data_IF_717523859634
#
_entry.id   IF_717523859634
#
_cell.length_a   1.000
_cell.length_b   1.000
_cell.length_c   1.000
_cell.angle_alpha   90.00
_cell.angle_beta   90.00
_cell.angle_gamma   90.00
#
_symmetry.space_group_name_H-M   'P 1'
#
loop_
_entity.id
_entity.type
_entity.pdbx_description
1 polymer ?
#
# COMPACT_ATOMS: atom_id res chain seq x y z
N UNK A 1 -8.25 23.85 -3.20
CA UNK A 1 -8.38 22.12 -2.11
C UNK A 1 -7.05 21.68 -2.23
N UNK A 2 -6.72 21.35 -1.32
CA UNK A 2 -5.37 20.23 -1.40
C UNK A 2 -6.12 18.97 -1.93
N UNK A 3 -5.25 18.14 -2.57
CA UNK A 3 -5.79 16.55 -3.01
C UNK A 3 -6.27 15.84 -1.94
N UNK A 4 -7.61 15.41 -1.59
CA UNK A 4 -7.36 13.87 -0.58
C UNK A 4 -6.12 13.24 -0.33
N UNK A 5 -5.50 12.76 0.54
CA UNK A 5 -4.80 11.79 1.05
C UNK A 5 -5.31 10.61 1.75
N UNK A 6 -4.42 9.48 0.86
CA UNK A 6 -5.48 8.33 1.49
C UNK A 6 -4.08 7.02 1.62
N UNK A 7 -4.23 6.58 3.27
CA UNK A 7 -2.88 5.79 3.07
C UNK A 7 -3.58 4.04 2.89
N UNK A 8 -2.91 3.36 2.11
CA UNK A 8 -3.73 2.77 1.45
C UNK A 8 -2.99 1.43 1.76
N UNK A 9 -3.04 0.06 2.88
CA UNK A 9 -2.75 -0.71 3.60
C UNK A 9 -3.16 -2.08 2.71
N UNK A 10 -2.44 -2.67 2.15
CA UNK A 10 -2.74 -4.08 1.53
C UNK A 10 -1.93 -4.62 0.68
N UNK A 11 -2.45 -5.81 0.34
CA UNK A 11 -0.75 -6.72 -0.69
C UNK A 11 -0.20 -6.06 -2.13
N UNK A 12 0.73 -6.26 -2.51
CA UNK A 12 1.47 -6.22 -3.60
C UNK A 12 1.46 -7.09 -4.52
N UNK A 13 1.17 -6.89 -5.91
CA UNK A 13 2.37 -8.12 -6.75
C UNK A 13 2.46 -7.69 -7.99
N UNK A 14 3.70 -8.21 -8.28
CA UNK A 14 4.70 -7.21 -9.93
C UNK A 14 3.78 -7.82 -10.82
N UNK A 15 3.12 -9.41 -11.31
CA UNK A 15 2.38 -9.79 -12.15
C UNK A 15 0.90 -9.78 -11.53
N UNK A 16 -0.19 -9.21 -13.20
CA UNK A 16 -1.50 -8.81 -12.30
C UNK A 16 -1.43 -7.69 -11.61
N UNK A 17 -3.34 -7.45 -11.15
CA UNK A 17 -4.18 -6.34 -11.17
C UNK A 17 -4.40 -6.70 -9.67
N UNK A 18 -3.87 -7.09 -8.38
CA UNK A 18 -4.80 -6.90 -7.25
C UNK A 18 -4.41 -5.81 -6.25
N UNK A 19 -4.62 -5.85 -4.71
CA UNK A 19 -4.24 -4.90 -3.99
C UNK A 19 -3.86 -3.38 -4.41
N UNK A 20 -3.33 -3.01 -3.59
CA UNK A 20 -2.21 -1.56 -3.64
C UNK A 20 -2.11 -1.31 -5.36
N UNK A 21 -1.76 -1.98 -6.39
CA UNK A 21 -1.56 -2.43 -7.63
C UNK A 21 -2.89 -2.20 -8.45
N UNK A 22 -3.61 -2.24 -7.69
CA UNK A 22 -4.89 -2.12 -8.69
C UNK A 22 -6.22 -0.88 -7.87
N UNK A 23 -5.19 -0.47 -6.42
CA UNK A 23 -6.12 0.57 -6.01
C UNK A 23 -5.31 1.77 -6.36
N UNK A 24 -4.23 2.04 -5.95
CA UNK A 24 -3.26 3.08 -6.27
C UNK A 24 -3.09 3.84 -7.55
N UNK A 25 -3.46 3.15 -8.85
CA UNK A 25 -4.01 3.82 -9.58
C UNK A 25 -5.03 4.58 -10.36
N UNK A 26 -5.96 3.66 -9.99
CA UNK A 26 -7.29 4.35 -9.64
C UNK A 26 -7.76 5.62 -9.39
N UNK A 27 -7.07 5.59 -7.93
CA UNK A 27 -7.30 6.79 -7.14
C UNK A 27 -6.21 7.87 -7.41
N UNK A 28 -5.10 7.75 -7.99
CA UNK A 28 -4.29 8.85 -8.56
C UNK A 28 -5.20 9.30 -9.97
N UNK A 29 -5.22 8.41 -10.81
CA UNK A 29 -6.21 9.42 -11.85
C UNK A 29 -7.58 10.03 -11.58
N UNK A 30 -7.97 9.30 -10.32
CA UNK A 30 -9.60 10.70 -9.46
C UNK A 30 -8.75 11.85 -8.50
N UNK A 31 -7.05 11.92 -8.35
CA UNK A 31 -7.04 13.00 -7.86
C UNK A 31 -6.60 13.05 -6.30
N UNK A 32 -6.60 11.70 -6.00
CA UNK A 32 -5.91 11.36 -4.64
C UNK A 32 -4.76 11.29 -4.27
N UNK A 33 -4.16 11.77 -3.56
CA UNK A 33 -2.33 11.38 -3.13
C UNK A 33 -2.48 9.80 -2.14
N UNK A 34 -1.49 9.33 -2.55
CA UNK A 34 -1.57 7.71 -2.07
C UNK A 34 -0.49 7.33 -1.73
N UNK A 35 -0.45 8.05 -0.31
CA UNK A 35 0.71 6.94 0.49
C UNK A 35 0.75 5.21 0.67
N UNK A 36 1.41 4.30 -0.22
CA UNK A 36 1.07 3.19 0.05
C UNK A 36 1.95 1.90 0.53
N UNK A 37 1.81 1.32 2.05
CA UNK A 37 2.10 0.48 2.88
C UNK A 37 1.69 -1.39 2.12
N UNK A 38 2.74 -1.74 1.31
CA UNK A 38 2.61 -2.92 0.80
C UNK A 38 2.74 -4.27 2.08
N UNK A 39 1.44 -4.17 2.74
CA UNK A 39 1.67 -5.51 3.45
C UNK A 39 2.13 -7.47 3.06
N UNK A 40 2.30 -7.48 1.79
CA UNK A 40 2.97 -8.54 1.03
C UNK A 40 3.62 -8.00 0.02
N UNK A 41 4.39 -8.23 -0.76
CA UNK A 41 5.58 -8.21 -2.24
C UNK A 41 5.55 -9.38 -2.67
N UNK A 42 4.81 -10.15 -3.65
CA UNK A 42 4.98 -10.91 -4.16
C UNK A 42 4.80 -10.77 -5.87
N UNK A 43 5.36 -12.19 -6.30
CA UNK A 43 6.01 -12.12 -8.04
C UNK A 43 4.64 -11.85 -8.56
N UNK A 44 3.05 -12.79 -7.77
CA UNK A 44 1.98 -12.77 -8.54
C UNK A 44 0.61 -13.33 -6.90
N UNK A 45 -0.27 -13.20 -7.58
CA UNK A 45 -1.29 -13.38 -6.83
C UNK A 45 -1.71 -14.61 -6.80
N UNK A 46 -2.01 -15.51 -5.71
CA UNK A 46 -2.13 -16.75 -5.03
C UNK A 46 -3.14 -18.08 -6.40
N UNK A 47 -3.59 -17.73 -7.54
CA UNK A 47 -3.84 -17.92 -8.40
C UNK A 47 -3.08 -18.92 -9.77
N UNK A 48 -1.56 -18.71 -9.63
CA UNK A 48 -0.51 -18.77 -10.30
C UNK A 48 0.06 -20.15 -9.76
N UNK A 49 0.68 -20.89 -10.60
CA UNK A 49 1.46 -22.31 -9.92
C UNK A 49 2.37 -22.11 -9.18
N UNK A 50 3.21 -20.92 -9.37
CA UNK A 50 4.28 -20.53 -8.41
C UNK A 50 4.26 -18.88 -8.05
N UNK A 51 3.81 -18.95 -6.84
CA UNK A 51 4.30 -17.48 -5.87
C UNK A 51 5.37 -17.65 -5.15
N UNK A 52 6.08 -16.04 -5.10
CA UNK A 52 7.26 -15.88 -4.44
C UNK A 52 7.19 -14.56 -3.88
N UNK A 53 8.00 -14.20 -2.70
CA UNK A 53 8.03 -12.78 -2.73
C UNK A 53 8.39 -12.67 -0.85
N UNK A 54 8.09 -11.48 -0.30
CA UNK A 54 8.09 -11.01 1.14
C UNK A 54 6.89 -10.89 1.48
N UNK A 55 6.89 -11.09 2.77
CA UNK A 55 5.51 -10.09 3.53
C UNK A 55 6.15 -9.30 4.71
N UNK A 56 5.46 -8.36 5.02
CA UNK A 56 5.69 -7.53 5.93
C UNK A 56 5.22 -7.86 7.60
N UNK A 57 6.23 -8.08 8.52
CA UNK A 57 5.80 -8.28 9.69
C UNK A 57 4.90 -7.32 10.48
N UNK A 58 4.28 -7.49 11.72
CA UNK A 58 3.90 -6.77 12.45
C UNK A 58 4.59 -5.56 13.07
N UNK A 59 5.81 -6.44 13.24
CA UNK A 59 7.14 -4.91 14.13
C UNK A 59 7.74 -3.95 12.63
N UNK A 60 7.72 -4.86 11.40
CA UNK A 60 7.76 -3.90 10.78
C UNK A 60 6.63 -2.73 9.74
N UNK A 61 5.65 -3.37 10.28
CA UNK A 61 4.40 -2.47 10.41
C UNK A 61 4.37 -1.33 11.10
N UNK A 62 4.41 -1.73 12.21
CA UNK A 62 4.48 -0.66 13.47
C UNK A 62 5.68 0.32 13.37
N UNK A 63 6.82 -0.12 12.91
CA UNK A 63 7.86 0.86 12.68
C UNK A 63 7.34 1.98 11.55
N UNK A 64 6.89 1.34 10.65
CA UNK A 64 6.74 2.18 9.19
C UNK A 64 5.19 3.05 10.23
N UNK A 65 4.19 2.71 10.55
CA UNK A 65 3.21 3.48 11.45
C UNK A 65 3.95 4.43 12.11
N UNK A 66 4.88 4.19 13.06
CA UNK A 66 5.52 4.80 14.00
C UNK A 66 6.46 5.73 12.98
N UNK A 67 6.53 5.82 12.25
CA UNK A 67 7.60 6.71 11.26
C UNK A 67 6.52 7.83 10.73
N UNK A 68 5.40 7.16 10.30
CA UNK A 68 4.18 8.07 9.55
C UNK A 68 3.83 8.95 10.56
N UNK A 69 3.42 8.59 11.95
CA UNK A 69 2.88 9.27 13.25
C UNK A 69 4.13 10.10 13.62
N UNK A 70 5.27 9.80 13.78
CA UNK A 70 6.39 10.96 14.40
C UNK A 70 6.43 12.07 13.25
N UNK A 71 6.32 11.84 12.02
CA UNK A 71 6.36 12.95 11.17
C UNK A 71 4.21 13.80 10.99
N UNK A 72 3.89 13.05 11.89
CA UNK A 72 2.75 14.23 11.88
C UNK A 72 1.04 13.62 10.92
N UNK A 73 1.94 12.75 9.76
CA UNK A 73 1.28 12.78 8.44
C UNK A 73 -0.48 12.20 9.05
N UNK A 74 -0.16 11.34 10.12
CA UNK A 74 -1.90 10.88 10.39
C UNK A 74 -3.08 11.52 10.00
N UNK A 75 -2.75 12.85 10.63
CA UNK A 75 -3.77 14.21 10.43
C UNK A 75 -4.40 14.39 9.12
N UNK A 76 -3.22 13.94 8.19
CA UNK A 76 -3.48 14.23 6.64
C UNK A 76 -4.22 13.23 5.80
N UNK A 77 -4.74 12.57 6.25
CA UNK A 77 -5.67 11.06 5.52
C UNK A 77 -6.53 11.50 5.70
N UNK A 78 -7.66 11.24 4.59
CA UNK A 78 -8.98 11.48 4.50
C UNK A 78 -9.54 10.09 5.03
#
# INVERSE_FOLDING_TARGET
>A
MDSPRVLSIQSYVVHGYVGNKSATFPLQVLGFEVDAINSVQYTNHVHYKVTKGQELFGNDLDDLFKGINGNEYVGQYT
#
